data_IF_564125160509
#
_entry.id   IF_564125160509
#
_cell.length_a   1.000
_cell.length_b   1.000
_cell.length_c   1.000
_cell.angle_alpha   90.00
_cell.angle_beta   90.00
_cell.angle_gamma   90.00
#
_symmetry.space_group_name_H-M   'P 1'
#
loop_
_entity.id
_entity.type
_entity.pdbx_description
1 polymer ?
#
# COMPACT_ATOMS: atom_id res chain seq x y z
N UNK A 1 21.68 15.26 -4.86
CA UNK A 1 20.95 15.28 -3.60
C UNK A 1 20.14 13.89 -3.40
N UNK A 2 20.19 13.39 -2.45
CA UNK A 2 19.97 12.22 -2.24
C UNK A 2 18.31 11.97 -2.06
N UNK A 3 18.44 11.37 -2.81
CA UNK A 3 16.30 10.87 -2.92
C UNK A 3 16.63 9.49 -1.90
N UNK A 4 16.20 10.61 -0.34
CA UNK A 4 16.13 9.58 0.66
C UNK A 4 14.67 8.81 0.83
N UNK A 5 14.25 8.30 1.51
CA UNK A 5 12.68 7.80 1.77
C UNK A 5 12.32 8.60 3.16
N UNK A 6 11.39 9.54 2.44
CA UNK A 6 11.06 10.33 3.34
C UNK A 6 9.43 10.16 3.55
N UNK A 7 9.32 9.30 4.56
CA UNK A 7 7.90 8.90 5.63
C UNK A 7 7.29 10.09 5.65
N UNK A 8 7.60 11.13 5.33
CA UNK A 8 6.23 12.35 5.07
C UNK A 8 5.55 12.21 4.04
N UNK A 9 6.34 12.51 3.10
CA UNK A 9 6.03 12.65 1.58
C UNK A 9 5.07 11.13 1.23
N UNK A 10 5.84 10.11 1.89
CA UNK A 10 4.90 8.65 1.38
C UNK A 10 3.17 9.00 2.53
N UNK A 11 3.62 9.22 3.65
CA UNK A 11 2.51 9.46 4.29
C UNK A 11 1.50 10.22 3.63
N UNK A 12 1.78 11.49 3.07
CA UNK A 12 0.71 12.50 2.99
C UNK A 12 -0.10 11.60 1.49
N UNK A 13 0.94 10.75 0.75
CA UNK A 13 0.88 10.37 -0.61
C UNK A 13 -0.95 9.57 -0.24
N UNK A 14 0.17 8.64 0.66
CA UNK A 14 -1.34 6.90 1.10
C UNK A 14 -2.26 7.75 1.69
N UNK A 15 -2.25 8.71 2.55
CA UNK A 15 -3.57 9.15 3.71
C UNK A 15 -4.37 9.77 2.29
N UNK A 16 -3.97 10.42 1.55
CA UNK A 16 -4.83 11.17 0.66
C UNK A 16 -5.37 10.21 -0.05
N UNK A 17 -5.04 8.73 -0.65
CA UNK A 17 -5.44 8.01 -1.54
C UNK A 17 -6.40 7.40 -0.50
N UNK A 18 -6.65 6.83 0.62
CA UNK A 18 -6.83 5.92 1.33
C UNK A 18 -8.41 7.01 1.67
N UNK A 19 -8.28 8.43 2.46
CA UNK A 19 -9.51 9.06 2.44
C UNK A 19 -10.17 9.69 1.02
N UNK A 20 -9.64 9.62 -0.51
CA UNK A 20 -10.26 9.99 -1.67
C UNK A 20 -11.36 8.46 -1.80
N UNK A 21 -11.06 7.47 -1.18
CA UNK A 21 -11.79 6.05 -1.30
C UNK A 21 -13.11 5.72 -0.18
N UNK A 22 -12.28 5.91 1.39
CA UNK A 22 -13.53 5.59 2.37
C UNK A 22 -13.80 6.85 3.39
N UNK A 23 -13.28 8.44 2.41
CA UNK A 23 -13.80 9.40 3.76
C UNK A 23 -15.37 9.40 3.97
N UNK A 24 -15.96 8.78 3.13
CA UNK A 24 -17.58 8.98 3.06
C UNK A 24 -18.38 7.50 3.22
N UNK A 25 -17.52 6.20 3.24
CA UNK A 25 -17.92 4.62 3.14
C UNK A 25 -17.75 4.11 4.74
N UNK A 26 -19.31 3.39 4.51
CA UNK A 26 -19.17 2.59 5.48
C UNK A 26 -18.81 1.31 5.12
N UNK A 27 -18.37 0.92 6.63
CA UNK A 27 -17.98 -0.69 5.56
C UNK A 27 -19.13 -1.52 5.28
N UNK A 28 -18.82 -2.10 4.15
CA UNK A 28 -19.42 -2.58 3.14
C UNK A 28 -18.92 -3.90 3.06
N UNK A 29 -19.31 -5.56 3.32
CA UNK A 29 -18.02 -6.48 2.90
C UNK A 29 -17.78 -6.34 1.60
N UNK A 30 -19.32 -6.75 0.67
CA UNK A 30 -18.55 -6.82 -0.62
C UNK A 30 -17.84 -5.88 -1.50
N UNK A 31 -17.49 -4.21 -0.70
CA UNK A 31 -16.90 -3.40 -1.38
C UNK A 31 -15.42 -3.33 -1.05
N UNK A 32 -14.95 -4.26 -0.10
CA UNK A 32 -13.16 -3.91 0.44
C UNK A 32 -12.58 -4.22 -0.25
N UNK A 33 -12.85 -5.24 -1.06
CA UNK A 33 -12.38 -5.52 -2.37
C UNK A 33 -11.71 -4.31 -3.51
N UNK A 34 -12.72 -4.00 -3.88
CA UNK A 34 -12.62 -2.97 -4.48
C UNK A 34 -12.25 -1.69 -3.95
N UNK A 35 -12.23 -0.79 -2.81
CA UNK A 35 -11.62 -0.25 -1.89
C UNK A 35 -10.08 -0.33 -1.86
N UNK A 36 -9.58 -1.86 -1.67
CA UNK A 36 -7.93 -2.30 -1.57
C UNK A 36 -7.47 -1.93 -2.79
N UNK A 37 -8.09 -2.52 -3.71
CA UNK A 37 -7.54 -2.31 -5.21
C UNK A 37 -7.09 -0.74 -5.82
N UNK A 38 -8.39 0.23 -5.34
CA UNK A 38 -8.46 1.73 -5.29
C UNK A 38 -7.44 2.14 -4.49
N UNK A 39 -7.23 2.07 -3.70
CA UNK A 39 -6.17 2.26 -2.32
C UNK A 39 -4.87 2.16 -2.73
N UNK A 40 -4.33 0.54 -3.67
CA UNK A 40 -3.41 0.66 -3.98
C UNK A 40 -3.02 0.96 -4.86
N UNK A 41 -3.93 1.52 -5.91
CA UNK A 41 -3.58 1.80 -7.32
C UNK A 41 -3.81 3.69 -7.08
N UNK A 42 -4.41 3.93 -6.18
CA UNK A 42 -3.71 5.66 -6.25
C UNK A 42 -2.59 5.99 -5.78
N UNK A 43 -2.31 5.14 -4.34
CA UNK A 43 -0.87 4.90 -4.01
C UNK A 43 0.11 4.88 -4.44
N UNK A 44 0.57 4.09 -5.51
CA UNK A 44 1.41 3.52 -6.30
C UNK A 44 1.42 4.36 -7.59
N UNK A 45 0.29 5.39 -7.92
CA UNK A 45 0.62 6.36 -8.66
C UNK A 45 0.98 7.70 -8.24
N UNK A 46 0.56 7.91 -6.87
CA UNK A 46 1.27 8.85 -6.14
C UNK A 46 2.68 8.85 -5.58
N UNK A 47 3.04 7.47 -5.35
CA UNK A 47 4.34 6.98 -5.38
C UNK A 47 5.42 7.29 -5.87
N UNK A 48 4.69 6.74 -7.45
CA UNK A 48 5.48 7.07 -8.59
C UNK A 48 5.98 8.67 -9.59
N UNK A 49 5.04 9.01 -9.18
CA UNK A 49 5.35 10.86 -9.58
C UNK A 49 6.18 10.74 -8.02
N UNK A 50 6.01 10.74 -7.34
CA UNK A 50 7.30 11.47 -6.89
C UNK A 50 8.53 11.55 -7.26
N UNK A 51 8.70 10.43 -8.38
CA UNK A 51 10.09 10.44 -8.94
C UNK A 51 11.51 10.07 -8.07
N UNK A 52 11.19 8.94 -7.28
CA UNK A 52 12.38 8.50 -6.25
C UNK A 52 12.99 7.20 -6.73
N UNK A 53 14.31 7.20 -6.46
CA UNK A 53 14.89 5.98 -7.33
C UNK A 53 14.28 4.46 -6.33
N UNK A 54 13.43 4.18 -5.92
CA UNK A 54 12.76 3.29 -5.29
C UNK A 54 12.08 2.24 -5.81
N UNK A 55 12.11 1.04 -5.93
CA UNK A 55 10.96 -0.12 -6.24
C UNK A 55 9.69 -0.39 -4.83
N UNK A 56 8.33 0.03 -4.88
CA UNK A 56 7.68 0.32 -3.84
C UNK A 56 7.04 -1.12 -3.91
N UNK A 57 6.77 -1.99 -2.97
CA UNK A 57 5.94 -2.44 -2.17
C UNK A 57 4.91 -2.36 -1.37
N UNK A 58 3.77 -2.30 -1.09
CA UNK A 58 2.64 -1.84 -0.34
C UNK A 58 1.51 -3.06 -0.16
N UNK A 59 1.25 -3.18 1.19
CA UNK A 59 0.07 -3.66 1.98
C UNK A 59 -0.99 -3.04 2.19
N UNK A 60 -2.36 -3.28 1.60
CA UNK A 60 -3.35 -2.92 2.53
C UNK A 60 -3.91 -3.87 3.46
N UNK A 61 -4.61 -3.53 4.34
CA UNK A 61 -5.37 -4.07 5.50
C UNK A 61 -6.66 -3.07 5.72
N UNK A 62 -7.85 -3.72 5.57
CA UNK A 62 -8.95 -3.12 5.70
C UNK A 62 -9.66 -3.78 7.19
N UNK A 63 -10.11 -3.45 8.11
CA UNK A 63 -11.02 -3.80 9.13
C UNK A 63 -12.09 -3.25 9.59
N UNK A 64 -13.22 -4.16 9.68
CA UNK A 64 -14.34 -3.81 10.30
C UNK A 64 -14.34 -3.19 11.96
N UNK A 65 -14.43 -2.50 12.05
CA UNK A 65 -14.64 -1.81 14.01
C UNK A 65 -15.59 -2.68 14.65
N UNK A 66 -15.55 -3.98 14.90
CA UNK A 66 -16.32 -4.84 15.09
C UNK A 66 -15.86 -5.60 16.79
N UNK A 67 -14.52 -4.83 17.49
CA UNK A 67 -14.11 -5.28 18.72
C UNK A 67 -12.97 -6.42 17.80
N UNK A 68 -12.82 -6.93 17.06
CA UNK A 68 -11.56 -7.95 16.51
C UNK A 68 -10.18 -7.64 16.91
N UNK A 69 -9.49 -8.23 17.33
CA UNK A 69 -8.22 -7.54 17.00
C UNK A 69 -7.19 -8.32 16.18
N UNK A 70 -6.60 -7.74 15.47
CA UNK A 70 -5.46 -8.02 14.27
C UNK A 70 -4.53 -8.20 15.05
N UNK A 71 -3.03 -8.97 14.46
CA UNK A 71 -2.26 -8.92 14.71
C UNK A 71 -1.18 -9.24 13.56
N UNK A 72 0.07 -8.19 13.17
CA UNK A 72 0.01 -8.20 11.73
C UNK A 72 1.73 -7.74 12.21
N UNK A 73 2.70 -8.60 11.26
CA UNK A 73 3.98 -8.71 11.47
C UNK A 73 4.34 -8.54 10.30
N UNK A 74 6.03 -8.18 10.20
CA UNK A 74 6.68 -8.02 8.84
C UNK A 74 7.78 -7.68 9.14
N UNK A 75 9.07 -8.32 8.31
CA UNK A 75 10.50 -8.36 9.01
C UNK A 75 11.35 -8.13 7.27
N UNK A 76 12.69 -7.49 7.29
CA UNK A 76 12.94 -7.20 6.17
C UNK A 76 14.39 -7.40 6.52
N UNK A 77 15.12 -7.96 5.64
CA UNK A 77 16.59 -8.30 5.27
C UNK A 77 17.05 -7.45 4.19
N UNK A 78 17.59 -6.18 4.16
CA UNK A 78 18.07 -5.08 3.37
C UNK A 78 18.73 -3.82 4.18
N UNK A 79 18.92 -3.24 3.26
CA UNK A 79 20.27 -1.99 3.77
C UNK A 79 19.43 -0.92 4.31
N UNK A 80 19.51 -0.65 5.81
CA UNK A 80 18.90 0.18 6.33
C UNK A 80 19.32 1.43 5.68
N UNK A 81 20.28 1.62 5.29
CA UNK A 81 20.68 2.99 4.82
C UNK A 81 20.16 3.64 3.63
N UNK A 82 19.61 2.65 2.61
CA UNK A 82 19.09 3.08 1.43
C UNK A 82 17.76 2.74 1.38
N UNK A 83 17.06 1.58 2.39
CA UNK A 83 15.79 1.28 2.36
C UNK A 83 15.14 1.63 3.05
N UNK A 84 13.80 1.30 2.94
CA UNK A 84 12.75 1.88 4.02
C UNK A 84 11.17 1.65 4.27
N UNK A 85 10.68 1.69 5.23
CA UNK A 85 9.31 1.20 5.33
C UNK A 85 8.22 2.48 6.52
N UNK A 86 7.53 2.74 5.54
CA UNK A 86 6.40 3.22 6.47
C UNK A 86 5.07 2.65 6.67
N UNK A 87 4.79 3.16 7.88
CA UNK A 87 3.11 2.26 8.31
C UNK A 87 2.44 3.58 8.01
N UNK A 88 0.86 3.45 7.63
CA UNK A 88 -0.21 4.53 7.23
C UNK A 88 -0.79 4.06 7.74
N UNK A 89 -1.66 4.06 9.33
CA UNK A 89 -2.71 3.62 9.88
C UNK A 89 -4.06 5.48 9.56
N UNK A 90 -5.22 4.40 8.81
CA UNK A 90 -6.37 5.40 8.57
C UNK A 90 -7.29 4.46 9.42
N UNK A 91 -8.41 5.81 10.33
CA UNK A 91 -9.79 5.06 10.42
C UNK A 91 -10.78 5.93 10.22
N UNK A 92 -11.97 5.46 10.04
CA UNK A 92 -13.19 5.91 10.17
C UNK A 92 -14.51 5.53 11.22
N UNK A 93 -15.58 5.81 11.32
CA UNK A 93 -16.64 5.16 12.50
C UNK A 93 -16.60 3.89 12.13
N UNK A 94 -16.22 3.40 11.24
CA UNK A 94 -16.97 1.39 11.08
C UNK A 94 -16.02 0.79 10.81
N UNK A 95 -14.45 1.50 10.26
CA UNK A 95 -13.43 0.30 9.78
C UNK A 95 -11.94 1.20 10.00
N UNK A 96 -11.39 0.43 9.76
CA UNK A 96 -9.14 0.49 10.17
C UNK A 96 -8.96 0.46 8.89
N UNK A 97 -7.34 1.14 8.48
CA UNK A 97 -7.09 1.09 7.00
C UNK A 97 -5.50 1.15 7.72
N UNK A 98 -4.91 -0.13 7.08
CA UNK A 98 -3.72 0.47 7.55
C UNK A 98 -2.79 0.09 6.43
N UNK A 99 -1.79 0.73 5.85
CA UNK A 99 -1.18 0.68 4.74
C UNK A 99 -0.18 0.56 4.71
N UNK A 100 0.87 -0.60 4.41
CA UNK A 100 2.19 -0.66 4.70
C UNK A 100 3.03 -0.29 3.54
N UNK A 101 4.30 0.42 3.67
CA UNK A 101 5.04 0.56 2.18
C UNK A 101 6.78 0.36 2.88
N UNK A 102 6.84 -0.45 1.43
CA UNK A 102 7.72 -0.86 1.74
C UNK A 102 8.79 -0.12 -0.02
N UNK A 103 9.67 0.86 0.91
CA UNK A 103 10.92 1.21 -0.71
C UNK A 103 11.86 0.48 -0.57
N UNK A 104 12.47 -0.01 -1.56
CA UNK A 104 13.62 -0.35 -1.62
C UNK A 104 14.31 0.52 -2.85
N UNK A 105 15.64 0.67 -2.27
CA UNK A 105 16.81 1.54 -3.31
C UNK A 105 17.07 0.62 -4.38
N UNK A 106 16.63 1.49 -5.83
CA UNK A 106 17.30 0.97 -6.75
C UNK A 106 18.51 2.05 -7.93
N UNK A 107 19.20 1.04 -8.37
CA UNK A 107 20.10 1.91 -9.39
C UNK A 107 19.04 2.38 -10.66
N UNK A 108 18.72 3.81 -10.74
CA UNK A 108 17.85 4.51 -11.52
C UNK A 108 18.61 4.52 -13.00
N UNK A 109 20.00 4.26 -13.08
CA UNK A 109 20.82 4.08 -14.30
C UNK A 109 19.98 2.95 -14.95
N UNK A 110 19.83 1.89 -14.31
CA UNK A 110 19.61 0.42 -14.96
C UNK A 110 18.23 0.55 -14.85
N UNK A 111 17.44 0.95 -14.52
CA UNK A 111 15.94 0.78 -14.64
C UNK A 111 15.49 0.73 -15.92
N UNK A 112 14.85 0.04 -16.52
CA UNK A 112 14.24 -0.08 -17.84
C UNK A 112 13.41 0.67 -17.96
N UNK A 113 12.87 1.97 -19.03
CA UNK A 113 12.08 2.35 -19.42
C UNK A 113 10.71 1.87 -18.81
N UNK A 114 10.37 0.78 -19.13
CA UNK A 114 9.03 -0.29 -19.16
C UNK A 114 8.79 -0.34 -17.44
N UNK A 115 9.08 -0.33 -16.35
CA UNK A 115 8.36 -0.62 -14.94
C UNK A 115 7.17 -0.56 -15.02
N UNK A 116 6.75 -1.55 -15.13
CA UNK A 116 5.45 -1.50 -15.25
C UNK A 116 4.41 -1.65 -13.80
N UNK A 117 3.65 -1.06 -13.61
CA UNK A 117 2.81 -0.28 -12.58
C UNK A 117 2.23 -2.14 -12.42
N UNK A 118 2.54 -3.34 -12.00
CA UNK A 118 1.47 -4.04 -12.18
C UNK A 118 0.56 -4.44 -10.90
N UNK A 119 -0.63 -3.56 -10.68
CA UNK A 119 -1.49 -3.56 -9.62
C UNK A 119 -2.36 -4.45 -9.98
N UNK A 120 -2.45 -4.61 -11.16
CA UNK A 120 -3.87 -5.41 -11.68
C UNK A 120 -3.45 -6.83 -11.70
N UNK A 121 -1.91 -7.36 -11.85
CA UNK A 121 -1.60 -8.85 -11.55
C UNK A 121 -1.60 -9.21 -10.23
N UNK A 122 -1.04 -8.21 -9.25
CA UNK A 122 -1.43 -8.70 -7.79
C UNK A 122 -2.44 -8.34 -7.54
N UNK A 123 -3.85 -7.87 -8.13
CA UNK A 123 -5.07 -8.10 -7.64
C UNK A 123 -5.57 -9.38 -7.69
N UNK A 124 -5.39 -9.64 -8.93
CA UNK A 124 -6.01 -10.98 -9.76
C UNK A 124 -4.85 -12.19 -8.85
N UNK A 125 -4.32 -12.34 -8.00
CA UNK A 125 -2.77 -13.16 -7.73
C UNK A 125 -3.73 -13.16 -5.83
N UNK A 126 -4.35 -12.11 -5.63
CA UNK A 126 -4.65 -11.96 -3.68
C UNK A 126 -6.30 -12.80 -4.06
N UNK A 127 -7.08 -12.58 -5.41
CA UNK A 127 -8.16 -12.74 -6.27
C UNK A 127 -8.27 -14.23 -5.85
N UNK A 128 -7.21 -14.66 -6.51
CA UNK A 128 -6.92 -16.57 -6.80
C UNK A 128 -7.04 -16.97 -5.20
N UNK A 129 -6.05 -16.45 -4.27
CA UNK A 129 -5.64 -16.71 -2.75
C UNK A 129 -6.61 -17.28 -2.05
N UNK A 130 -7.61 -15.96 -2.15
CA UNK A 130 -9.09 -15.53 -1.32
C UNK A 130 -10.19 -16.48 -2.10
N UNK A 131 -10.17 -16.88 -3.44
CA UNK A 131 -11.01 -18.00 -3.65
C UNK A 131 -10.56 -19.47 -3.43
N UNK A 132 -8.89 -19.61 -3.52
CA UNK A 132 -8.56 -20.90 -2.65
C UNK A 132 -8.91 -21.32 -1.32
N UNK A 133 -9.53 -19.80 -0.18
CA UNK A 133 -9.41 -20.31 1.11
C UNK A 133 -10.98 -20.32 1.02
N UNK A 134 -11.61 -19.98 0.56
CA UNK A 134 -13.26 -20.43 0.35
C UNK A 134 -13.38 -21.76 0.06
N UNK A 135 -12.85 -22.37 -0.47
CA UNK A 135 -12.92 -23.72 -0.59
C UNK A 135 -12.73 -25.03 0.51
#
# INVERSE_FOLDING_TARGET
MDAAFVAEDITTVVSSAIGSVLSNASYTPNKTKDWSNSIIQSSLKGLQSLNRPYKYCLTVTLLQKNGAGLVSAASVYWDPTKDGVCKVSWENETMHCVVVVFGVSVNVDDAPEDYLFEGDACAKKVDSIAAEAEM
#
